data_IF_226417223004
#
_entry.id   IF_226417223004
#
_cell.length_a   1.000
_cell.length_b   1.000
_cell.length_c   1.000
_cell.angle_alpha   90.00
_cell.angle_beta   90.00
_cell.angle_gamma   90.00
#
_symmetry.space_group_name_H-M   'P 1'
#
loop_
_entity.id
_entity.type
_entity.pdbx_description
1 polymer ?
#
# COMPACT_ATOMS: atom_id res chain seq x y z
N UNK A 1 7.00 -1.65 18.05
CA UNK A 1 6.48 -0.72 19.35
C UNK A 1 4.96 -1.93 19.64
N UNK A 2 5.12 -1.58 21.05
CA UNK A 2 5.08 -2.83 21.72
C UNK A 2 3.28 -3.16 21.63
N UNK A 3 3.11 -2.13 21.36
CA UNK A 3 1.37 -1.70 21.31
C UNK A 3 0.81 -2.71 20.09
N UNK A 4 1.33 -2.12 18.74
CA UNK A 4 1.14 -2.89 17.73
C UNK A 4 1.72 -4.27 16.82
N UNK A 5 2.95 -4.64 18.31
CA UNK A 5 3.49 -5.60 17.69
C UNK A 5 4.18 -5.76 16.54
N UNK A 6 4.20 -4.89 15.85
CA UNK A 6 5.36 -4.27 14.43
C UNK A 6 6.10 -3.68 14.63
N UNK A 7 7.15 -3.96 13.81
CA UNK A 7 8.42 -2.84 13.61
C UNK A 7 8.06 -1.93 12.40
N UNK A 8 7.60 -1.16 12.34
CA UNK A 8 7.40 -0.73 10.78
C UNK A 8 7.46 0.68 11.21
N UNK A 9 7.90 1.54 10.13
CA UNK A 9 8.32 3.03 9.78
C UNK A 9 7.31 4.06 10.81
N UNK A 10 5.85 3.75 10.84
CA UNK A 10 5.24 4.47 11.86
C UNK A 10 5.62 4.01 12.80
N UNK A 11 6.26 3.18 13.87
CA UNK A 11 6.86 3.06 15.39
C UNK A 11 7.90 3.98 15.15
N UNK A 12 8.80 4.22 14.50
CA UNK A 12 9.73 5.29 14.15
C UNK A 12 9.18 6.62 13.84
N UNK A 13 8.22 6.78 13.33
CA UNK A 13 7.66 8.18 13.17
C UNK A 13 6.82 8.68 14.69
N UNK A 14 6.15 7.82 15.19
CA UNK A 14 5.70 8.21 16.26
C UNK A 14 7.01 8.30 17.48
N UNK A 15 7.99 7.87 17.54
CA UNK A 15 9.21 8.39 18.71
C UNK A 15 9.54 9.00 17.99
N UNK A 16 9.74 9.52 17.19
CA UNK A 16 10.74 10.77 16.11
C UNK A 16 9.35 11.49 16.27
N UNK A 17 8.88 11.81 16.21
CA UNK A 17 7.36 12.75 17.17
C UNK A 17 7.24 13.30 18.32
N UNK A 18 7.48 11.78 19.17
CA UNK A 18 7.63 12.54 20.98
C UNK A 18 9.01 12.89 21.06
N UNK A 19 10.32 12.90 20.53
CA UNK A 19 11.21 12.94 20.45
C UNK A 19 11.25 14.74 19.86
N UNK A 20 10.81 15.00 18.93
CA UNK A 20 10.63 16.23 17.96
C UNK A 20 9.71 17.88 19.31
N UNK A 21 8.77 16.75 20.04
CA UNK A 21 7.78 17.57 20.33
C UNK A 21 8.96 17.71 22.41
N UNK A 22 9.34 17.35 22.40
CA UNK A 22 10.37 17.03 23.48
C UNK A 22 11.33 18.29 23.07
N UNK A 23 11.82 18.33 22.28
CA UNK A 23 12.48 19.62 21.82
C UNK A 23 12.17 20.82 21.81
N UNK A 24 10.80 20.78 21.35
CA UNK A 24 9.43 22.03 21.57
C UNK A 24 9.35 22.50 22.33
N UNK A 25 9.07 21.93 23.76
CA UNK A 25 8.73 22.49 24.50
C UNK A 25 9.40 23.41 25.64
N UNK A 26 10.92 23.64 25.32
CA UNK A 26 11.18 25.48 25.95
C UNK A 26 10.72 26.10 25.21
N UNK A 27 10.25 26.52 24.38
CA UNK A 27 9.61 27.21 23.27
C UNK A 27 8.35 27.54 23.98
N UNK A 28 7.70 26.90 24.58
CA UNK A 28 6.59 27.31 25.61
C UNK A 28 5.24 27.59 24.65
N UNK A 29 5.22 27.07 23.55
CA UNK A 29 4.37 27.78 22.37
C UNK A 29 4.13 26.38 21.89
N UNK A 30 2.48 25.92 21.97
CA UNK A 30 1.59 24.44 21.41
C UNK A 30 2.26 24.48 19.57
N UNK A 31 1.98 25.49 18.73
CA UNK A 31 2.62 25.49 17.88
C UNK A 31 3.79 24.73 17.19
N UNK A 32 4.71 25.31 17.87
CA UNK A 32 5.98 24.78 17.69
C UNK A 32 6.17 23.67 18.21
N UNK A 33 5.46 23.03 19.35
CA UNK A 33 5.65 21.62 19.63
C UNK A 33 5.45 20.58 18.75
N UNK A 34 4.43 20.89 18.23
CA UNK A 34 3.73 20.02 16.86
C UNK A 34 4.37 20.20 15.77
N UNK A 35 4.64 21.58 15.27
CA UNK A 35 5.76 21.60 14.48
C UNK A 35 7.12 20.42 14.23
N UNK A 36 7.60 20.82 15.40
CA UNK A 36 8.95 20.03 15.44
C UNK A 36 8.22 18.93 15.37
N UNK A 37 7.76 18.61 16.46
CA UNK A 37 7.28 16.69 16.65
C UNK A 37 6.93 15.99 15.45
N UNK A 38 6.07 17.16 14.64
CA UNK A 38 5.47 16.61 12.96
C UNK A 38 6.95 16.45 11.90
N UNK A 39 7.79 17.48 12.36
CA UNK A 39 9.25 17.38 11.18
C UNK A 39 9.76 16.44 11.77
N UNK A 40 10.06 15.90 13.29
CA UNK A 40 11.46 15.62 13.65
C UNK A 40 10.77 13.90 13.22
N UNK A 41 9.29 13.12 13.19
CA UNK A 41 8.97 12.11 13.28
C UNK A 41 8.32 11.87 11.97
N UNK A 42 8.33 13.09 10.91
CA UNK A 42 8.45 12.58 9.33
C UNK A 42 9.53 12.22 8.84
N UNK A 43 10.33 13.04 9.13
CA UNK A 43 12.04 12.69 9.04
C UNK A 43 12.43 11.21 9.62
N UNK A 44 12.53 10.76 10.49
CA UNK A 44 12.37 9.62 11.37
C UNK A 44 11.61 8.28 10.58
N UNK A 45 10.20 8.61 10.45
CA UNK A 45 9.43 7.75 9.43
C UNK A 45 9.84 7.80 8.26
N UNK A 46 10.34 8.54 7.29
CA UNK A 46 10.98 8.51 5.97
C UNK A 46 12.39 7.61 6.04
N UNK A 47 13.25 8.16 7.33
CA UNK A 47 14.56 6.89 7.20
C UNK A 47 14.30 5.66 7.46
N UNK A 48 13.11 5.32 8.43
CA UNK A 48 13.31 3.69 8.76
C UNK A 48 12.50 3.20 7.30
N UNK A 49 11.27 3.84 6.44
CA UNK A 49 11.33 3.01 5.63
C UNK A 49 12.24 2.84 4.67
N UNK A 50 13.24 3.95 4.40
CA UNK A 50 14.58 4.03 3.47
C UNK A 50 15.55 2.98 4.00
N UNK A 51 14.98 2.16 4.98
CA UNK A 51 15.60 1.29 5.25
C UNK A 51 16.78 1.04 6.92
N UNK A 52 16.83 2.58 7.11
CA UNK A 52 17.04 2.74 8.64
C UNK A 52 18.45 2.32 9.07
N UNK A 53 19.02 2.86 7.94
CA UNK A 53 20.91 2.08 7.76
C UNK A 53 21.60 4.06 6.82
N UNK A 54 22.59 4.46 8.34
CA UNK A 54 23.55 5.79 7.29
C UNK A 54 24.42 5.01 6.50
N UNK A 55 24.63 4.08 6.43
CA UNK A 55 25.36 3.24 5.20
C UNK A 55 25.39 3.02 4.61
N UNK A 56 26.32 2.28 3.45
CA UNK A 56 26.18 2.39 1.86
C UNK A 56 26.71 0.67 1.69
N UNK A 57 26.85 -0.05 2.84
CA UNK A 57 27.97 -1.03 2.46
C UNK A 57 26.93 -2.09 1.74
N UNK A 58 26.63 -2.37 0.58
CA UNK A 58 25.91 -3.09 -0.06
C UNK A 58 26.42 -4.29 0.53
N UNK A 59 25.73 -4.93 1.63
CA UNK A 59 25.81 -6.65 1.52
C UNK A 59 25.21 -7.53 0.19
N UNK A 60 26.33 -7.65 -0.28
CA UNK A 60 26.42 -9.03 -1.24
C UNK A 60 24.89 -9.88 -1.54
N UNK A 61 24.04 -9.07 -1.45
CA UNK A 61 22.79 -10.04 -1.17
C UNK A 61 22.76 -10.87 -2.72
N UNK A 62 22.40 -12.22 -2.48
CA UNK A 62 22.53 -13.32 -2.90
C UNK A 62 22.30 -12.50 -4.58
N UNK A 63 22.76 -12.95 -5.60
CA UNK A 63 22.72 -12.64 -7.41
C UNK A 63 21.32 -13.44 -7.36
N UNK A 64 21.25 -14.69 -7.01
CA UNK A 64 20.33 -15.56 -7.65
C UNK A 64 18.88 -14.87 -7.03
N UNK A 65 18.72 -14.72 -5.88
CA UNK A 65 17.60 -13.83 -5.58
C UNK A 65 17.20 -12.73 -5.86
N UNK A 66 18.60 -12.03 -6.17
CA UNK A 66 17.71 -10.59 -6.96
C UNK A 66 17.61 -11.30 -7.98
N UNK A 67 17.76 -12.12 -9.25
CA UNK A 67 17.17 -12.16 -10.45
C UNK A 67 16.00 -13.11 -10.14
N UNK A 68 15.95 -13.75 -9.33
CA UNK A 68 14.22 -14.40 -8.93
C UNK A 68 13.37 -13.72 -8.29
N UNK A 69 13.73 -12.59 -7.45
CA UNK A 69 12.92 -11.39 -7.86
C UNK A 69 12.42 -10.93 -8.59
N UNK A 70 13.09 -10.80 -9.32
CA UNK A 70 13.10 -9.50 -11.31
C UNK A 70 11.99 -10.16 -11.68
N UNK A 71 12.64 -12.10 -11.85
CA UNK A 71 11.89 -13.10 -12.98
C UNK A 71 10.39 -13.04 -12.28
N UNK A 72 10.17 -13.15 -11.11
CA UNK A 72 8.70 -12.82 -10.58
C UNK A 72 8.29 -12.05 -10.52
N UNK A 73 8.35 -10.33 -10.63
CA UNK A 73 7.73 -9.17 -10.82
C UNK A 73 7.18 -9.04 -12.48
N UNK A 74 8.18 -9.81 -13.76
CA UNK A 74 7.51 -9.77 -15.24
C UNK A 74 6.17 -9.89 -15.76
N UNK A 75 5.91 -10.91 -14.74
CA UNK A 75 4.75 -11.80 -15.06
C UNK A 75 3.35 -12.55 -13.81
N UNK A 76 2.98 -11.25 -12.95
CA UNK A 76 2.05 -11.67 -11.70
C UNK A 76 1.03 -12.33 -12.25
N UNK A 77 0.80 -13.38 -11.69
CA UNK A 77 -0.39 -14.06 -11.71
C UNK A 77 -1.74 -13.13 -11.62
N UNK A 78 -3.07 -13.07 -12.10
CA UNK A 78 -3.97 -12.34 -12.30
C UNK A 78 -4.50 -12.41 -10.97
N UNK A 79 -4.71 -14.25 -10.24
CA UNK A 79 -4.83 -13.72 -8.51
C UNK A 79 -4.69 -13.50 -7.70
N UNK A 80 -3.18 -13.27 -7.64
CA UNK A 80 -2.13 -12.37 -6.81
C UNK A 80 -2.47 -10.93 -7.37
N UNK A 81 -3.09 -10.26 -8.10
CA UNK A 81 -3.42 -8.97 -8.52
C UNK A 81 -4.83 -9.03 -7.73
N UNK A 82 -5.81 -9.60 -7.87
CA UNK A 82 -7.17 -9.65 -6.94
C UNK A 82 -6.64 -9.73 -5.85
N UNK A 83 -6.06 -10.74 -5.07
CA UNK A 83 -6.13 -10.44 -3.61
C UNK A 83 -4.79 -9.41 -3.18
N UNK A 84 -4.15 -8.66 -3.31
CA UNK A 84 -3.81 -7.32 -3.07
C UNK A 84 -4.39 -5.91 -3.33
N UNK A 85 -4.93 -6.10 -5.08
CA UNK A 85 -5.70 -4.81 -5.40
C UNK A 85 -7.12 -5.02 -5.38
N UNK A 86 -7.44 -5.96 -4.95
CA UNK A 86 -9.34 -5.82 -5.59
C UNK A 86 -9.78 -6.26 -6.53
N UNK A 87 -10.95 -6.56 -6.43
CA UNK A 87 -11.67 -6.39 -7.99
C UNK A 87 -12.54 -4.71 -8.61
N UNK A 88 -12.03 -4.21 -9.25
CA UNK A 88 -12.65 -3.35 -9.73
C UNK A 88 -11.48 -2.30 -10.10
N UNK A 89 -11.92 -1.13 -10.75
CA UNK A 89 -11.59 -0.04 -11.12
C UNK A 89 -10.36 -0.72 -12.71
N UNK A 90 -11.02 -0.95 -13.55
CA UNK A 90 -10.26 -1.83 -14.81
C UNK A 90 -9.99 -3.04 -14.79
N UNK A 91 -9.77 -3.91 -13.43
CA UNK A 91 -9.25 -4.93 -13.02
C UNK A 91 -10.41 -6.25 -13.04
N UNK A 92 -10.90 -6.91 -14.25
CA UNK A 92 -11.79 -7.85 -14.53
C UNK A 92 -11.76 -9.22 -14.71
N UNK A 93 -11.66 -9.93 -13.49
CA UNK A 93 -11.41 -11.48 -13.44
C UNK A 93 -12.39 -12.17 -14.40
N UNK A 94 -11.85 -13.33 -14.88
CA UNK A 94 -13.19 -14.32 -15.64
C UNK A 94 -14.19 -14.28 -14.51
N UNK A 95 -15.29 -14.06 -14.77
CA UNK A 95 -16.81 -14.16 -14.04
C UNK A 95 -16.75 -12.91 -13.21
N UNK A 96 -16.58 -11.27 -13.60
CA UNK A 96 -16.34 -10.43 -12.74
C UNK A 96 -17.90 -9.83 -13.05
N UNK A 97 -18.20 -10.04 -14.27
CA UNK A 97 -19.67 -9.78 -14.51
C UNK A 97 -20.55 -10.66 -13.98
N UNK A 98 -20.75 -11.60 -13.88
CA UNK A 98 -22.17 -12.54 -13.19
C UNK A 98 -21.78 -11.69 -11.66
N UNK A 99 -20.47 -11.89 -11.01
CA UNK A 99 -20.59 -11.31 -9.44
C UNK A 99 -20.79 -9.87 -9.23
N UNK A 100 -20.31 -9.09 -10.25
CA UNK A 100 -21.27 -7.55 -10.29
C UNK A 100 -22.71 -7.56 -10.80
N UNK A 101 -23.18 -8.16 -11.34
CA UNK A 101 -24.53 -8.49 -11.65
C UNK A 101 -25.35 -9.08 -10.36
N UNK A 102 -24.92 -9.81 -9.73
CA UNK A 102 -25.27 -10.55 -7.81
C UNK A 102 -24.84 -9.05 -7.13
N UNK A 103 -24.10 -8.57 -6.97
CA UNK A 103 -23.83 -7.58 -6.23
C UNK A 103 -25.01 -5.90 -6.37
N UNK A 104 -25.11 -5.59 -8.06
CA UNK A 104 -25.94 -4.75 -8.57
C UNK A 104 -27.66 -5.42 -8.44
N UNK A 105 -27.70 -7.11 -8.27
CA UNK A 105 -29.45 -7.12 -8.12
C UNK A 105 -29.07 -6.88 -6.56
N UNK A 106 -27.99 -7.23 -5.57
CA UNK A 106 -28.49 -7.46 -4.38
C UNK A 106 -28.85 -5.94 -3.95
N UNK A 107 -28.37 -5.33 -4.65
CA UNK A 107 -27.94 -3.67 -3.71
C UNK A 107 -29.18 -3.08 -4.49
N UNK A 108 -29.47 -2.65 -5.71
CA UNK A 108 -30.14 -1.87 -6.30
C UNK A 108 -31.76 -2.96 -7.09
N UNK A 109 -32.15 -4.27 -6.57
CA UNK A 109 -32.80 -4.94 -7.08
C UNK A 109 -33.19 -4.84 -9.05
N UNK A 110 -31.95 -4.41 -9.52
CA UNK A 110 -32.71 -4.44 -10.56
C UNK A 110 -31.24 -5.71 -11.30
N UNK A 111 -32.62 -6.43 -12.16
CA UNK A 111 -31.39 -7.56 -13.10
C UNK A 111 -31.29 -6.86 -14.53
N UNK A 112 -29.83 -6.87 -14.61
CA UNK A 112 -29.24 -6.23 -15.90
C UNK A 112 -29.30 -7.68 -16.75
N UNK A 113 -29.93 -7.44 -17.94
CA UNK A 113 -29.88 -8.56 -19.07
C UNK A 113 -27.97 -9.08 -20.07
N UNK A 114 -27.88 -9.84 -19.73
CA UNK A 114 -26.36 -10.19 -20.88
C UNK A 114 -26.63 -9.18 -22.19
N UNK A 115 -26.37 -8.14 -22.79
CA UNK A 115 -26.15 -7.93 -24.58
C UNK A 115 -25.22 -9.08 -24.65
N UNK A 116 -25.51 -9.97 -25.09
CA UNK A 116 -24.47 -10.56 -26.21
C UNK A 116 -24.01 -9.90 -27.03
N UNK A 117 -22.59 -9.60 -26.55
CA UNK A 117 -21.84 -8.75 -27.80
C UNK A 117 -21.46 -9.71 -28.81
N UNK A 118 -22.20 -10.21 -29.57
CA UNK A 118 -21.71 -11.28 -30.86
C UNK A 118 -22.88 -10.70 -32.05
N UNK A 119 -23.05 -9.59 -32.41
CA UNK A 119 -23.36 -9.19 -33.75
C UNK A 119 -23.47 -10.21 -34.54
N UNK A 120 -24.72 -11.02 -34.93
CA UNK A 120 -24.53 -12.16 -36.06
C UNK A 120 -24.99 -11.36 -37.33
N UNK A 121 -23.67 -11.11 -38.21
CA UNK A 121 -23.42 -10.39 -39.03
C UNK A 121 -22.17 -9.62 -39.62
N UNK A 122 -21.11 -10.16 -39.72
CA UNK A 122 -19.96 -9.51 -40.71
C UNK A 122 -19.13 -10.72 -40.81
N UNK A 123 -19.50 -11.77 -41.67
CA UNK A 123 -18.48 -12.48 -42.78
C UNK A 123 -17.53 -10.98 -43.50
#
# INVERSE_FOLDING_TARGET
MNLREKDDAFAAALGGFAAGAVLGLPSKRMPVVFALGGFVGSVQGLFKLAGGRLDSFKAEDDEFARKETIRRTTRVPVEQTISEVGEGRGIKPPGYEERRRERIQEKYGFEINPVKATVEGSQ
#
